data_IF_302775036064
#
_entry.id   IF_302775036064
#
_cell.length_a   1.000
_cell.length_b   1.000
_cell.length_c   1.000
_cell.angle_alpha   90.00
_cell.angle_beta   90.00
_cell.angle_gamma   90.00
#
_symmetry.space_group_name_H-M   'P 1'
#
loop_
_entity.id
_entity.type
_entity.pdbx_description
1 polymer ?
#
# COMPACT_ATOMS: atom_id res chain seq x y z
N UNK A 1 -3.45 -17.12 40.80
CA UNK A 1 -2.96 -16.50 38.98
C UNK A 1 -4.22 -16.05 38.44
N UNK A 2 -4.07 -14.79 37.80
CA UNK A 2 -4.93 -14.64 36.64
C UNK A 2 -5.27 -15.51 35.60
N UNK A 3 -6.58 -16.40 35.77
CA UNK A 3 -7.14 -16.47 34.07
C UNK A 3 -7.09 -15.62 33.37
N UNK A 4 -6.10 -14.97 32.12
CA UNK A 4 -6.95 -14.68 31.33
C UNK A 4 -7.72 -14.93 29.78
N UNK A 5 -9.31 -14.92 29.43
CA UNK A 5 -9.77 -15.46 28.72
C UNK A 5 -8.77 -15.99 27.21
N UNK A 6 -9.11 -16.57 26.63
CA UNK A 6 -8.41 -16.97 25.35
C UNK A 6 -8.81 -16.07 24.23
N UNK A 7 -7.82 -15.16 23.99
CA UNK A 7 -8.26 -14.18 23.17
C UNK A 7 -8.02 -14.66 21.50
N UNK A 8 -8.37 -14.82 20.54
CA UNK A 8 -7.59 -15.08 19.63
C UNK A 8 -6.66 -13.93 19.00
N UNK A 9 -5.66 -13.98 18.52
CA UNK A 9 -4.95 -13.95 17.84
C UNK A 9 -4.68 -13.54 16.36
N UNK A 10 -5.23 -12.50 15.22
CA UNK A 10 -5.24 -12.46 14.53
C UNK A 10 -3.57 -12.53 13.89
N UNK A 11 -3.78 -13.79 12.78
CA UNK A 11 -2.20 -14.31 11.90
C UNK A 11 -1.58 -13.60 11.06
N UNK A 12 -2.81 -12.38 10.32
CA UNK A 12 -1.43 -11.36 9.78
C UNK A 12 -2.84 -10.34 9.42
N UNK A 13 -1.79 -9.15 8.15
CA UNK A 13 -2.96 -8.37 8.24
C UNK A 13 -2.91 -8.66 6.57
N UNK A 14 -4.71 -8.55 6.74
CA UNK A 14 -5.17 -9.39 4.92
C UNK A 14 -5.17 -8.22 3.98
N UNK A 15 -5.24 -7.38 4.51
CA UNK A 15 -5.45 -5.67 3.68
C UNK A 15 -4.61 -4.60 3.96
N UNK A 16 -4.37 -3.53 3.66
CA UNK A 16 -4.12 -2.60 4.06
C UNK A 16 -4.65 -1.15 2.64
N UNK A 17 -5.35 -0.10 3.87
CA UNK A 17 -5.18 0.94 2.63
C UNK A 17 -4.33 2.18 2.43
N UNK A 18 -4.68 2.63 1.18
CA UNK A 18 -3.86 4.07 1.41
C UNK A 18 -5.16 4.78 0.43
N UNK A 19 -5.23 6.34 1.19
CA UNK A 19 -6.08 7.14 0.09
C UNK A 19 -5.33 8.10 -0.96
N UNK A 20 -6.12 8.25 -1.75
CA UNK A 20 -5.89 8.75 -3.28
C UNK A 20 -7.09 9.78 -3.86
N UNK A 21 -6.61 10.86 -4.25
CA UNK A 21 -7.65 11.26 -5.20
C UNK A 21 -7.96 11.95 -6.51
N UNK A 22 -6.70 10.90 -7.22
CA UNK A 22 -6.87 10.63 -8.71
C UNK A 22 -6.83 8.84 -8.74
N UNK A 23 -7.20 7.86 -9.21
CA UNK A 23 -7.75 6.51 -9.15
C UNK A 23 -6.51 6.55 -10.50
N UNK A 24 -6.94 7.23 -11.34
CA UNK A 24 -6.53 7.22 -12.75
C UNK A 24 -4.49 7.31 -12.70
N UNK A 25 -4.56 8.21 -12.34
CA UNK A 25 -3.02 8.48 -11.54
C UNK A 25 -2.61 7.29 -11.06
N UNK A 26 -3.66 6.63 -9.82
CA UNK A 26 -3.04 5.35 -9.04
C UNK A 26 -2.95 4.41 -10.01
N UNK A 27 -3.96 4.23 -11.21
CA UNK A 27 -3.12 2.90 -11.69
C UNK A 27 -2.61 2.69 -12.29
N UNK A 28 -1.92 4.04 -12.78
CA UNK A 28 -0.88 4.02 -14.10
C UNK A 28 0.39 3.34 -12.49
N UNK A 29 0.67 4.29 -11.28
CA UNK A 29 1.41 3.95 -10.48
C UNK A 29 1.48 2.66 -9.96
N UNK A 30 0.24 1.96 -9.59
CA UNK A 30 0.32 0.93 -8.78
C UNK A 30 0.48 -0.21 -9.92
N UNK A 31 0.07 0.02 -11.08
CA UNK A 31 -0.56 -1.16 -11.56
C UNK A 31 0.54 -0.69 -12.89
N UNK A 32 0.66 0.27 -13.64
CA UNK A 32 1.78 0.00 -14.76
C UNK A 32 3.00 0.52 -14.34
N UNK A 33 3.22 1.16 -13.18
CA UNK A 33 5.07 1.77 -12.92
C UNK A 33 5.39 0.29 -12.13
N UNK A 34 5.01 0.11 -11.17
CA UNK A 34 4.94 -0.87 -10.04
C UNK A 34 4.60 -2.17 -10.44
N UNK A 35 4.07 -2.49 -11.67
CA UNK A 35 3.28 -3.91 -12.11
C UNK A 35 2.47 -4.79 -10.97
N UNK A 36 1.88 -4.03 -10.32
CA UNK A 36 1.20 -4.65 -9.53
C UNK A 36 0.03 -5.37 -10.19
N UNK A 37 -0.41 -6.50 -9.68
CA UNK A 37 -1.82 -7.17 -10.89
C UNK A 37 -2.66 -6.33 -10.08
N UNK A 38 -4.13 -6.14 -10.57
CA UNK A 38 -5.21 -4.99 -10.76
C UNK A 38 -6.31 -6.72 -9.72
N UNK A 39 -7.18 -6.47 -8.90
CA UNK A 39 -7.65 -7.16 -8.51
C UNK A 39 -9.19 -6.70 -9.05
N UNK A 40 -9.41 -5.47 -8.98
CA UNK A 40 -10.46 -4.90 -9.35
C UNK A 40 -10.63 -3.17 -9.16
N UNK A 41 -11.21 -2.35 -9.92
CA UNK A 41 -11.65 -0.93 -9.50
C UNK A 41 -13.38 -0.70 -9.89
N UNK A 42 -13.69 0.17 -9.01
CA UNK A 42 -15.20 0.62 -9.02
C UNK A 42 -15.33 2.27 -9.31
N UNK A 43 -15.87 2.45 -10.43
CA UNK A 43 -15.61 3.60 -11.04
C UNK A 43 -14.99 5.16 -10.33
N UNK A 44 -15.33 5.73 -9.18
CA UNK A 44 -14.49 6.76 -8.75
C UNK A 44 -14.36 6.40 -7.49
N UNK A 45 -14.53 5.06 -7.51
CA UNK A 45 -14.73 4.67 -5.08
C UNK A 45 -13.14 4.22 -5.20
N UNK A 46 -12.45 3.03 -6.10
CA UNK A 46 -11.58 2.37 -5.62
C UNK A 46 -11.05 1.63 -6.75
N UNK A 47 -10.01 1.12 -6.47
CA UNK A 47 -8.52 0.18 -6.88
C UNK A 47 -8.24 -0.65 -6.58
N UNK A 48 -7.72 -1.71 -6.93
CA UNK A 48 -7.17 -3.08 -5.32
C UNK A 48 -6.13 -3.61 -6.47
N UNK A 49 -5.19 -4.18 -5.25
CA UNK A 49 -4.26 -4.60 -5.84
C UNK A 49 -3.74 -5.68 -5.43
N UNK A 50 -3.20 -6.92 -5.80
CA UNK A 50 -2.70 -8.08 -4.89
C UNK A 50 -1.71 -7.97 -5.16
N UNK A 51 -1.25 -8.21 -3.52
CA UNK A 51 0.32 -8.25 -2.97
C UNK A 51 1.19 -9.35 -2.27
N UNK A 52 1.34 -10.24 -2.98
CA UNK A 52 1.66 -11.61 -2.78
C UNK A 52 0.29 -12.52 -1.72
N UNK A 53 0.58 -12.31 -0.43
CA UNK A 53 -0.78 -13.13 0.39
C UNK A 53 -1.66 -11.56 0.53
N UNK A 54 -1.48 -10.51 0.29
CA UNK A 54 -2.14 -9.29 1.40
C UNK A 54 -2.88 -8.54 -0.02
N UNK A 55 -3.81 -7.55 0.34
CA UNK A 55 -4.44 -7.25 -0.55
C UNK A 55 -4.03 -5.64 -0.58
N UNK A 56 -3.58 -4.48 -1.19
CA UNK A 56 -3.47 -3.23 -1.24
C UNK A 56 -5.13 -2.48 -1.40
N UNK A 57 -5.29 -1.69 -0.49
CA UNK A 57 -6.68 -0.96 -1.27
C UNK A 57 -6.42 0.56 -1.49
N UNK A 58 -6.71 0.68 -2.78
CA UNK A 58 -6.39 2.56 -3.01
C UNK A 58 -8.00 2.90 -2.82
N UNK A 59 -8.32 3.81 -2.10
CA UNK A 59 -9.51 4.60 -1.84
C UNK A 59 -9.66 6.04 -2.25
N UNK A 60 -10.45 6.63 -3.28
CA UNK A 60 -10.79 7.79 -2.92
C UNK A 60 -11.51 7.97 -1.47
N UNK A 61 -11.04 8.91 -0.82
CA UNK A 61 -12.04 9.01 0.53
C UNK A 61 -13.21 9.79 0.57
N UNK A 62 -13.62 10.58 -0.92
CA UNK A 62 -15.07 11.52 -0.90
C UNK A 62 -16.24 10.22 -1.06
N UNK A 63 -16.16 9.10 -1.56
CA UNK A 63 -16.93 8.10 -2.04
C UNK A 63 -16.80 7.08 -0.74
N UNK A 64 -15.48 6.94 0.16
CA UNK A 64 -16.01 5.85 1.22
C UNK A 64 -16.50 6.46 2.45
N UNK A 65 -16.12 8.10 2.60
CA UNK A 65 -16.86 8.77 3.74
C UNK A 65 -18.27 8.36 3.42
N UNK A 66 -18.44 8.70 2.34
CA UNK A 66 -20.53 8.62 2.15
C UNK A 66 -20.73 6.86 3.03
N UNK A 67 -22.06 6.84 3.26
CA UNK A 67 -23.04 5.32 3.82
C UNK A 67 -23.10 4.96 2.57
N UNK A 68 -22.79 3.47 3.07
CA UNK A 68 -22.82 2.65 1.95
C UNK A 68 -24.28 2.57 1.05
N UNK A 69 -24.39 1.76 -0.32
CA UNK A 69 -25.08 2.36 -1.16
C UNK A 69 -26.08 0.81 -1.26
N UNK A 70 -25.22 0.09 -0.85
CA UNK A 70 -25.98 -1.13 -0.52
C UNK A 70 -26.02 -1.90 0.47
N UNK A 71 -27.41 -1.63 1.19
CA UNK A 71 -28.02 -2.37 1.77
C UNK A 71 -27.52 -3.54 2.63
N UNK A 72 -27.15 -4.50 1.54
CA UNK A 72 -26.79 -5.96 1.67
C UNK A 72 -25.13 -6.13 1.79
N UNK A 73 -24.51 -4.82 1.47
CA UNK A 73 -23.20 -4.77 2.27
C UNK A 73 -23.18 -3.61 2.63
N UNK A 74 -23.27 -3.05 3.81
CA UNK A 74 -23.43 -2.11 5.09
C UNK A 74 -22.00 -1.70 5.34
N UNK A 75 -20.97 -1.55 4.32
CA UNK A 75 -19.40 -1.42 4.44
C UNK A 75 -19.64 0.25 5.41
N UNK A 76 -19.44 0.16 6.81
CA UNK A 76 -18.81 1.26 7.39
C UNK A 76 -18.18 2.84 6.68
N UNK A 77 -18.81 3.62 6.64
CA UNK A 77 -17.60 4.72 6.29
C UNK A 77 -15.93 4.88 6.55
N UNK A 78 -15.39 5.07 5.91
CA UNK A 78 -13.46 5.59 6.42
C UNK A 78 -13.71 6.37 5.54
N UNK A 79 -12.19 6.81 5.74
CA UNK A 79 -11.50 7.88 4.85
C UNK A 79 -10.54 8.52 5.80
N UNK A 80 -8.91 9.09 4.82
CA UNK A 80 -8.58 10.06 5.69
C UNK A 80 -7.85 10.73 4.32
N UNK A 81 -7.06 11.86 4.64
CA UNK A 81 -6.84 13.09 3.98
C UNK A 81 -5.16 13.26 4.10
N UNK A 82 -4.27 13.32 3.60
CA UNK A 82 -2.54 13.29 3.81
C UNK A 82 -1.89 12.56 3.48
N UNK A 83 -0.44 12.48 3.83
CA UNK A 83 0.39 11.26 3.45
C UNK A 83 -0.24 10.18 4.16
N UNK A 84 0.03 9.01 3.52
CA UNK A 84 -0.19 7.81 4.54
C UNK A 84 1.57 7.17 3.96
N UNK A 85 1.44 5.68 4.19
CA UNK A 85 2.44 4.58 4.15
C UNK A 85 2.21 3.42 4.23
N UNK A 86 3.13 2.32 3.00
CA UNK A 86 2.82 1.78 2.76
C UNK A 86 4.02 1.17 2.55
N UNK A 87 4.52 -0.26 3.30
CA UNK A 87 5.93 -0.89 2.75
C UNK A 87 5.77 -2.46 2.12
N UNK A 88 6.71 -2.16 1.10
CA UNK A 88 6.24 -3.63 0.06
C UNK A 88 7.63 -4.12 0.63
N UNK A 89 7.93 -5.84 0.33
CA UNK A 89 9.19 -6.88 0.35
C UNK A 89 9.85 -6.67 -1.13
N UNK A 90 10.82 -6.67 -0.92
CA UNK A 90 11.72 -6.51 -2.20
C UNK A 90 13.00 -7.51 -1.63
N UNK A 91 13.85 -8.14 -2.61
CA UNK A 91 15.21 -8.33 -2.37
C UNK A 91 15.98 -7.12 -2.29
N UNK A 92 17.11 -7.06 -2.37
CA UNK A 92 18.38 -6.01 -2.06
C UNK A 92 18.39 -6.04 -3.84
N UNK A 93 18.75 -6.97 -4.38
CA UNK A 93 18.58 -6.73 -6.20
C UNK A 93 17.41 -6.82 -6.38
N UNK A 94 16.34 -6.72 -6.63
CA UNK A 94 15.24 -6.19 -6.80
C UNK A 94 15.12 -4.83 -6.36
N UNK A 95 15.60 -4.61 -5.25
CA UNK A 95 15.28 -3.08 -5.02
C UNK A 95 16.32 -1.96 -6.06
N UNK A 96 17.77 -2.32 -6.16
CA UNK A 96 18.17 -2.31 -7.16
C UNK A 96 17.61 -1.71 -8.35
N UNK A 97 17.38 -3.01 -8.90
CA UNK A 97 15.94 -3.15 -10.24
C UNK A 97 15.19 -2.02 -10.24
N UNK A 98 14.36 -1.85 -9.18
CA UNK A 98 13.22 -0.90 -8.95
C UNK A 98 13.69 0.23 -9.11
N UNK A 99 14.43 0.37 -8.85
CA UNK A 99 15.12 2.07 -8.26
C UNK A 99 15.41 2.47 -9.74
N UNK A 100 16.13 1.61 -10.28
CA UNK A 100 16.63 2.31 -11.81
C UNK A 100 15.22 2.35 -12.74
N UNK A 101 14.37 1.52 -12.69
CA UNK A 101 12.83 1.26 -12.97
C UNK A 101 12.19 3.06 -13.01
N UNK A 102 12.34 2.76 -11.37
CA UNK A 102 11.33 4.50 -11.13
C UNK A 102 12.12 5.51 -11.66
N UNK A 103 13.27 5.69 -11.65
CA UNK A 103 14.12 6.45 -12.27
C UNK A 103 14.07 7.00 -13.70
N UNK A 104 13.82 5.62 -14.45
CA UNK A 104 13.29 5.98 -15.54
C UNK A 104 11.84 6.72 -15.74
N UNK A 105 11.08 6.39 -15.33
CA UNK A 105 9.76 6.94 -15.19
C UNK A 105 9.44 8.25 -14.25
N UNK A 106 10.76 9.07 -14.59
CA UNK A 106 10.87 10.34 -13.46
C UNK A 106 10.30 10.25 -12.31
N UNK A 107 10.23 9.17 -11.30
CA UNK A 107 10.19 9.50 -9.97
C UNK A 107 11.05 9.35 -9.13
N UNK A 108 10.98 10.60 -8.85
CA UNK A 108 12.56 10.55 -7.89
C UNK A 108 12.84 9.90 -6.79
N UNK A 109 13.85 9.45 -5.89
CA UNK A 109 13.77 8.67 -4.69
C UNK A 109 13.94 9.81 -3.96
N UNK A 110 12.76 9.40 -2.75
CA UNK A 110 12.52 10.18 -1.38
C UNK A 110 13.56 10.24 -0.25
N UNK A 111 14.15 8.62 0.07
CA UNK A 111 15.21 8.40 0.71
C UNK A 111 15.67 6.87 0.47
N UNK A 112 16.93 6.68 0.37
CA UNK A 112 17.52 4.85 0.61
C UNK A 112 18.75 5.11 1.65
N UNK A 113 18.43 3.81 2.25
CA UNK A 113 19.42 4.09 3.49
C UNK A 113 19.37 2.57 3.62
N UNK A 114 20.63 2.32 4.42
CA UNK A 114 20.32 0.69 5.22
C UNK A 114 20.15 1.00 6.41
N UNK A 115 19.69 0.61 7.90
CA UNK A 115 19.14 0.08 8.87
C UNK A 115 19.93 -0.46 9.28
N UNK A 116 20.09 -0.30 10.71
CA UNK A 116 21.04 -1.03 11.65
C UNK A 116 21.67 -2.51 11.17
N UNK A 117 20.18 -3.05 11.24
CA UNK A 117 20.05 -4.42 11.01
C UNK A 117 21.02 -5.17 9.57
N UNK A 118 21.07 -3.96 8.61
CA UNK A 118 21.82 -4.25 7.35
C UNK A 118 20.50 -4.53 5.86
N UNK A 119 19.50 -4.33 6.86
CA UNK A 119 17.72 -4.11 6.05
C UNK A 119 17.84 -3.00 5.27
N UNK A 120 18.37 -2.82 3.44
CA UNK A 120 18.13 -1.41 2.89
C UNK A 120 16.39 -0.91 2.74
N UNK A 121 15.80 -0.32 2.61
CA UNK A 121 14.56 0.77 2.26
C UNK A 121 14.70 1.42 1.52
N UNK A 122 14.07 1.96 0.13
CA UNK A 122 14.05 2.50 -0.90
C UNK A 122 12.49 3.70 -0.80
N UNK A 123 12.79 4.43 -0.33
CA UNK A 123 11.24 5.33 -0.46
C UNK A 123 10.86 6.13 -1.93
N UNK A 124 9.68 6.28 -1.96
CA UNK A 124 8.99 6.82 -3.15
C UNK A 124 7.77 7.85 -2.80
N UNK A 125 7.31 8.27 -3.34
CA UNK A 125 5.93 9.12 -3.59
C UNK A 125 5.03 8.45 -5.02
N UNK A 126 3.85 8.34 -3.93
CA UNK A 126 3.13 8.00 -5.37
C UNK A 126 2.43 9.36 -5.15
N UNK A 127 1.26 9.22 -6.98
CA UNK A 127 0.83 10.61 -7.28
C UNK A 127 -0.49 11.39 -5.95
N UNK A 128 -0.51 10.56 -5.20
CA UNK A 128 -1.23 11.49 -4.18
C UNK A 128 -0.06 11.59 -3.15
N UNK A 129 1.15 11.46 -3.06
CA UNK A 129 2.08 11.74 -2.03
C UNK A 129 2.30 10.72 -0.89
N UNK A 130 1.25 10.07 -0.87
CA UNK A 130 1.65 8.81 -0.04
C UNK A 130 3.12 7.94 -0.17
N UNK A 131 3.55 8.08 0.72
CA UNK A 131 5.34 7.28 0.92
C UNK A 131 4.78 5.72 0.39
N UNK A 132 5.59 5.16 -0.43
CA UNK A 132 5.91 3.92 -0.43
C UNK A 132 7.05 3.83 -0.06
N UNK A 133 7.39 2.47 0.57
CA UNK A 133 8.69 2.02 0.77
C UNK A 133 9.07 0.92 0.09
N UNK A 134 10.35 0.10 -0.09
CA UNK A 134 10.38 -1.22 -0.54
C UNK A 134 11.32 -1.39 0.51
N UNK A 135 11.51 -2.69 0.81
CA UNK A 135 12.25 -3.08 1.99
C UNK A 135 12.33 -4.47 1.77
N UNK A 136 13.83 -5.09 2.22
CA UNK A 136 14.12 -6.74 2.42
C UNK A 136 13.34 -7.15 3.72
N UNK A 137 12.85 -8.48 3.87
CA UNK A 137 11.89 -9.20 4.44
C UNK A 137 12.41 -9.02 5.64
N UNK A 138 13.41 -8.79 6.00
CA UNK A 138 14.43 -9.28 7.59
C UNK A 138 14.37 -7.65 8.42
N UNK A 139 13.74 -7.01 7.95
CA UNK A 139 13.67 -5.25 8.66
C UNK A 139 13.24 -5.22 10.27
N UNK A 140 12.34 -6.54 10.36
CA UNK A 140 11.46 -6.36 11.67
C UNK A 140 12.23 -8.16 12.52
N UNK A 141 13.33 -8.83 12.01
CA UNK A 141 14.07 -9.54 12.53
C UNK A 141 15.10 -9.75 13.02
#
# INVERSE_FOLDING_TARGET
MKVTPEIPTPSAILEAALYVDDLDAAEMFYGEILGLVQIQRLEDRHVFYKVGGSVLLLFNPEQTERPAVNPDLPVPPHGARGAGHVCLVLTRDEIATMRKHLLNWNIPVDAEFDWPNGAKSLYVRDPAGNSVEFTEAHLWN
#
